data_IF_534373881726
#
_entry.id   IF_534373881726
#
_cell.length_a   1.000
_cell.length_b   1.000
_cell.length_c   1.000
_cell.angle_alpha   90.00
_cell.angle_beta   90.00
_cell.angle_gamma   90.00
#
_symmetry.space_group_name_H-M   'P 1'
#
loop_
_entity.id
_entity.type
_entity.pdbx_description
1 polymer ?
#
# COMPACT_ATOMS: atom_id res chain seq x y z
N UNK A 1 12.12 3.15 -4.31
CA UNK A 1 13.60 3.43 -3.77
C UNK A 1 14.74 3.41 -4.45
N UNK A 2 16.02 4.34 -4.42
CA UNK A 2 16.83 4.85 -5.81
C UNK A 2 17.54 3.89 -6.71
N UNK A 3 17.37 2.80 -5.65
CA UNK A 3 18.37 1.33 -6.28
C UNK A 3 16.90 0.35 -7.62
N UNK A 4 15.56 0.89 -7.34
CA UNK A 4 14.49 -0.34 -8.26
C UNK A 4 14.49 0.29 -9.56
N UNK A 5 14.18 -0.69 -10.06
CA UNK A 5 13.72 -0.39 -11.67
C UNK A 5 12.46 1.07 -11.74
N UNK A 6 13.08 1.92 -12.87
CA UNK A 6 11.78 2.98 -12.41
C UNK A 6 10.52 2.57 -12.67
N UNK A 7 9.68 2.59 -11.97
CA UNK A 7 8.40 2.30 -11.54
C UNK A 7 7.86 3.09 -12.98
N UNK A 8 7.77 2.19 -14.53
CA UNK A 8 7.24 2.38 -15.24
C UNK A 8 5.67 2.52 -15.20
N UNK A 9 4.64 3.44 -15.18
CA UNK A 9 3.27 4.04 -14.66
C UNK A 9 2.87 4.58 -16.29
N UNK A 10 3.25 4.11 -17.33
CA UNK A 10 2.97 5.07 -18.56
C UNK A 10 2.08 3.94 -19.45
N UNK A 11 0.94 4.62 -19.51
CA UNK A 11 -0.40 4.00 -20.24
C UNK A 11 -0.89 3.23 -19.26
N UNK A 12 -0.97 3.09 -17.92
CA UNK A 12 -2.17 2.83 -16.96
C UNK A 12 -2.73 3.44 -16.08
N UNK A 13 -4.02 3.13 -15.93
CA UNK A 13 -4.95 3.71 -15.62
C UNK A 13 -5.05 3.75 -14.02
N UNK A 14 -4.47 2.54 -13.27
CA UNK A 14 -4.95 2.23 -12.60
C UNK A 14 -3.27 1.61 -12.09
N UNK A 15 -2.66 1.44 -10.44
CA UNK A 15 -1.70 0.80 -9.94
C UNK A 15 -2.63 0.03 -9.08
N UNK A 16 -1.43 -1.40 -8.92
CA UNK A 16 -2.13 -1.76 -7.21
C UNK A 16 -0.17 -2.40 -7.02
N UNK A 17 -0.36 -1.19 -5.95
CA UNK A 17 1.03 -2.00 -4.92
C UNK A 17 0.85 -2.94 -3.90
N UNK A 18 1.20 -4.08 -4.03
CA UNK A 18 0.80 -5.66 -3.22
C UNK A 18 2.51 -5.68 -2.18
N UNK A 19 1.82 -5.06 -0.80
CA UNK A 19 3.21 -5.46 -0.37
C UNK A 19 2.92 -6.50 0.68
N UNK A 20 3.70 -6.73 1.12
CA UNK A 20 3.94 -8.37 2.02
C UNK A 20 5.03 -8.23 3.41
N UNK A 21 5.41 -8.42 4.17
CA UNK A 21 6.03 -8.15 5.36
C UNK A 21 7.10 -7.35 4.90
N UNK A 22 8.06 -7.70 5.01
CA UNK A 22 9.22 -6.49 4.79
C UNK A 22 8.91 -5.54 3.40
N UNK A 23 8.77 -6.05 2.83
CA UNK A 23 8.34 -5.34 1.37
C UNK A 23 7.64 -4.34 1.11
N UNK A 24 6.82 -3.93 2.16
CA UNK A 24 6.19 -2.79 2.82
C UNK A 24 6.66 -1.53 2.60
N UNK A 25 8.35 -1.67 3.53
CA UNK A 25 8.30 -0.19 3.07
C UNK A 25 8.81 0.24 2.10
N UNK A 26 9.66 0.17 1.41
CA UNK A 26 9.77 0.16 -0.43
C UNK A 26 8.71 0.37 -1.11
N UNK A 27 7.27 -0.17 -0.80
CA UNK A 27 6.43 0.25 -1.44
C UNK A 27 5.29 1.30 -0.97
N UNK A 28 5.35 1.25 0.24
CA UNK A 28 4.73 2.47 0.60
C UNK A 28 5.52 3.72 0.94
N UNK A 29 6.61 4.07 0.51
CA UNK A 29 7.86 4.66 -0.01
C UNK A 29 7.51 4.98 -1.36
N UNK A 30 6.96 4.28 -2.47
CA UNK A 30 6.29 4.53 -3.75
C UNK A 30 4.88 4.78 -3.50
N UNK A 31 4.27 4.76 -2.86
CA UNK A 31 3.07 5.23 -2.56
C UNK A 31 2.61 6.57 -2.13
N UNK A 32 3.87 7.11 -1.18
CA UNK A 32 3.67 8.41 -1.02
C UNK A 32 4.09 9.02 -2.23
N UNK A 33 5.18 8.52 -2.79
CA UNK A 33 5.61 9.51 -3.98
C UNK A 33 5.13 9.82 -4.55
N UNK A 34 4.10 9.16 -5.17
CA UNK A 34 2.98 8.81 -6.55
C UNK A 34 2.08 10.02 -5.66
N UNK A 35 1.56 10.07 -4.40
CA UNK A 35 0.71 11.57 -3.51
C UNK A 35 1.47 12.82 -3.87
N UNK A 36 2.81 12.37 -3.17
CA UNK A 36 3.38 14.05 -3.40
C UNK A 36 3.57 14.39 -4.80
N UNK A 37 3.88 13.59 -6.09
CA UNK A 37 3.54 13.81 -7.10
C UNK A 37 2.28 14.77 -7.76
N UNK A 38 1.23 13.45 -7.51
CA UNK A 38 -0.68 14.27 -7.80
C UNK A 38 -0.43 15.40 -6.53
N UNK A 39 -0.17 15.25 -5.85
CA UNK A 39 -0.19 16.97 -5.07
C UNK A 39 0.61 17.98 -5.94
N UNK A 40 1.82 17.74 -6.58
CA UNK A 40 2.55 18.79 -7.40
C UNK A 40 1.76 18.62 -8.72
N UNK A 41 0.97 17.75 -9.50
CA UNK A 41 0.42 17.92 -10.74
C UNK A 41 1.44 17.04 -11.39
N UNK A 42 2.19 16.62 -11.01
CA UNK A 42 3.35 15.95 -11.85
C UNK A 42 3.64 14.48 -11.55
N UNK A 43 1.95 13.78 -11.45
CA UNK A 43 1.75 12.27 -11.63
C UNK A 43 1.47 12.39 -12.91
N UNK A 44 2.28 10.58 -12.96
CA UNK A 44 2.19 10.06 -14.23
C UNK A 44 0.83 10.37 -15.01
N UNK A 45 1.17 10.92 -16.47
CA UNK A 45 -0.01 10.97 -17.22
C UNK A 45 -1.24 9.77 -17.44
N UNK A 46 -2.48 10.27 -16.96
CA UNK A 46 -3.66 9.04 -17.47
C UNK A 46 -3.68 8.26 -16.48
N UNK A 47 -2.56 8.49 -14.94
CA UNK A 47 -2.84 7.90 -13.88
C UNK A 47 -4.29 7.71 -13.14
N UNK A 48 -5.01 7.30 -12.39
CA UNK A 48 -6.40 7.63 -11.90
C UNK A 48 -6.57 7.08 -10.41
N UNK A 49 -5.64 6.03 -10.32
CA UNK A 49 -5.75 5.60 -9.07
C UNK A 49 -4.91 4.54 -8.96
N UNK A 50 -4.33 4.67 -7.65
CA UNK A 50 -3.71 4.35 -6.60
C UNK A 50 -3.66 3.08 -5.62
N UNK A 51 -3.63 1.87 -5.19
CA UNK A 51 -4.27 1.11 -4.37
C UNK A 51 -3.15 0.78 -3.72
N UNK A 52 -2.76 0.87 -1.76
CA UNK A 52 -2.32 -0.10 -1.70
C UNK A 52 -2.88 -1.52 -0.48
N UNK A 53 -2.10 -2.51 -0.97
CA UNK A 53 -2.72 -4.04 -0.61
C UNK A 53 -1.64 -4.11 0.18
N UNK A 54 -1.24 -3.96 1.96
CA UNK A 54 -1.01 -4.78 2.77
C UNK A 54 -0.86 -5.70 3.21
N UNK A 55 -0.23 -6.40 3.52
CA UNK A 55 -0.42 -8.38 4.19
C UNK A 55 0.58 -7.82 5.09
N UNK A 56 0.55 -7.91 6.39
CA UNK A 56 1.05 -7.91 7.62
C UNK A 56 0.77 -9.32 8.69
N UNK A 57 1.87 -9.22 8.89
CA UNK A 57 1.78 -10.89 10.38
C UNK A 57 1.28 -10.79 11.83
N UNK A 58 1.44 -9.34 12.05
CA UNK A 58 1.19 -8.30 13.39
C UNK A 58 0.68 -6.82 12.70
N UNK A 59 -0.13 -6.39 14.10
CA UNK A 59 -1.11 -5.39 13.85
C UNK A 59 0.57 -4.87 14.08
N UNK A 60 1.82 -4.28 14.92
CA UNK A 60 2.33 -3.88 15.23
C UNK A 60 2.84 -3.59 14.31
N UNK A 61 2.95 -4.10 12.78
CA UNK A 61 4.10 -3.33 11.92
C UNK A 61 2.50 -2.52 11.06
N UNK A 62 1.75 -3.01 11.13
CA UNK A 62 0.64 -2.18 10.31
C UNK A 62 0.84 -0.28 10.95
N UNK A 63 0.67 -0.39 12.65
CA UNK A 63 0.73 0.74 12.97
C UNK A 63 1.69 2.04 13.05
N UNK A 64 2.76 1.10 12.55
CA UNK A 64 4.24 1.79 12.10
C UNK A 64 4.03 2.57 10.58
N UNK A 65 2.78 2.58 9.79
CA UNK A 65 2.48 3.19 8.66
C UNK A 65 0.97 3.54 8.51
N UNK A 66 0.32 3.40 10.00
CA UNK A 66 -1.12 4.03 10.04
C UNK A 66 -1.56 5.43 10.17
N UNK A 67 -0.45 6.04 10.38
CA UNK A 67 -0.69 7.50 10.37
C UNK A 67 -0.51 8.34 8.83
N UNK A 68 0.28 7.58 8.33
CA UNK A 68 0.71 8.03 6.71
C UNK A 68 -0.17 7.46 5.97
N UNK A 69 -0.60 6.30 6.01
CA UNK A 69 -1.81 6.10 5.60
C UNK A 69 -3.03 6.42 5.53
N UNK A 70 -3.41 6.94 6.87
CA UNK A 70 -4.53 7.73 7.28
C UNK A 70 -4.66 9.06 6.31
N UNK A 71 -3.12 10.08 7.02
CA UNK A 71 -3.35 10.88 5.99
C UNK A 71 -3.27 10.95 4.87
N UNK A 72 -2.85 9.41 3.60
CA UNK A 72 -2.74 9.63 2.31
C UNK A 72 -4.19 8.95 2.07
N UNK A 73 -5.26 8.79 2.83
CA UNK A 73 -6.78 8.22 2.47
C UNK A 73 -7.60 9.63 2.69
N UNK A 74 -7.02 10.21 3.43
CA UNK A 74 -8.28 11.81 4.02
C UNK A 74 -8.05 12.91 2.76
N UNK A 75 -6.79 13.21 2.33
CA UNK A 75 -6.63 13.81 1.89
C UNK A 75 -6.98 13.99 0.10
N UNK A 76 -8.06 13.44 0.28
CA UNK A 76 -8.54 12.99 -1.54
C UNK A 76 -9.78 14.23 -1.71
N UNK A 77 -10.17 15.19 -1.26
CA UNK A 77 -11.11 16.27 -1.70
C UNK A 77 -10.66 16.62 -2.95
N UNK A 78 -9.92 17.13 -3.43
CA UNK A 78 -9.13 17.73 -3.94
C UNK A 78 -8.20 17.09 -5.11
N UNK A 79 -8.14 15.83 -5.29
CA UNK A 79 -7.35 15.48 -6.30
C UNK A 79 -7.83 14.74 -7.26
N UNK A 80 -7.21 14.80 -8.36
CA UNK A 80 -7.86 14.14 -10.02
C UNK A 80 -7.33 12.52 -9.78
N UNK A 81 -6.92 12.01 -8.70
CA UNK A 81 -5.72 10.77 -8.77
C UNK A 81 -6.60 10.17 -6.98
N UNK A 82 -7.34 9.34 -7.47
CA UNK A 82 -7.59 8.16 -5.90
C UNK A 82 -6.32 7.49 -5.68
N UNK A 83 -5.76 7.81 -4.23
CA UNK A 83 -5.45 6.75 -2.99
C UNK A 83 -5.93 6.18 -1.98
N UNK A 84 -5.86 5.12 -2.33
CA UNK A 84 -6.56 4.36 -0.96
C UNK A 84 -5.55 2.92 -0.75
N UNK A 85 -6.24 2.26 0.52
CA UNK A 85 -5.21 1.39 0.98
C UNK A 85 -6.38 0.29 1.78
N UNK A 86 -5.38 -0.92 1.36
CA UNK A 86 -6.58 -2.33 2.06
C UNK A 86 -5.17 -3.25 3.25
N UNK A 87 -5.80 -3.12 4.79
CA UNK A 87 -4.89 -3.85 5.39
C UNK A 87 -5.18 -5.43 5.85
N UNK A 88 -4.46 -5.87 5.59
CA UNK A 88 -5.01 -7.75 5.77
C UNK A 88 -3.48 -8.69 6.76
N UNK A 89 -4.24 -8.47 7.84
CA UNK A 89 -3.65 -9.85 8.47
C UNK A 89 -3.58 -11.25 8.23
N UNK A 90 -2.66 -11.86 8.33
CA UNK A 90 -2.09 -13.19 8.36
C UNK A 90 -2.14 -13.64 9.24
N UNK A 91 -3.11 -14.63 9.87
CA UNK A 91 -2.69 -15.26 11.23
C UNK A 91 -2.74 -16.78 10.45
N UNK A 92 -1.68 -17.67 10.95
CA UNK A 92 -1.49 -19.07 10.41
C UNK A 92 -3.22 -19.61 11.73
N UNK A 93 -3.43 -20.11 10.73
CA UNK A 93 -4.82 -21.20 11.50
C UNK A 93 -3.75 -22.52 11.67
N UNK A 94 -3.99 -22.74 12.98
CA UNK A 94 -3.49 -23.94 13.68
C UNK A 94 -2.15 -23.71 14.87
N UNK A 95 -2.29 -23.36 16.00
CA UNK A 95 -1.01 -24.05 16.91
C UNK A 95 -1.87 -24.48 17.87
N UNK A 96 -3.15 -24.89 17.89
CA UNK A 96 -3.88 -25.68 19.02
C UNK A 96 -3.55 -26.44 19.14
N UNK A 97 -4.25 -27.90 20.26
CA UNK A 97 -3.65 -28.92 20.57
C UNK A 97 -4.06 -29.91 19.32
N UNK A 98 -4.12 -31.00 19.19
CA UNK A 98 -4.60 -31.71 17.62
C UNK A 98 -6.00 -32.08 18.39
N UNK A 99 -7.19 -31.72 17.63
CA UNK A 99 -8.20 -32.42 18.31
C UNK A 99 -8.23 -33.95 18.52
N UNK A 100 -8.47 -34.33 19.70
CA UNK A 100 -8.75 -35.55 19.81
C UNK A 100 -9.22 -36.79 18.82
N UNK A 101 -8.85 -37.54 18.38
CA UNK A 101 -9.33 -38.25 17.47
C UNK A 101 -10.57 -38.93 18.22
N UNK A 102 -12.21 -38.85 17.10
CA UNK A 102 -13.21 -39.24 17.77
C UNK A 102 -12.87 -40.71 16.75
#
# INVERSE_FOLDING_TARGET
GPYGPALHVGGHGALLLLAGGIGVTPLHGTFRYLQQLARLGQAPVGLRRVHLVFVARSVAVLDLFAESLREATEGEARQEIRFSAALHFTHRPGTGPPLPLA
#
